data_IF_564563191151
#
_entry.id   IF_564563191151
#
_cell.length_a   1.000
_cell.length_b   1.000
_cell.length_c   1.000
_cell.angle_alpha   90.00
_cell.angle_beta   90.00
_cell.angle_gamma   90.00
#
_symmetry.space_group_name_H-M   'P 1'
#
loop_
_entity.id
_entity.type
_entity.pdbx_description
1 polymer ?
#
# COMPACT_ATOMS: atom_id res chain seq x y z
N UNK A 1 -8.35 10.45 20.94
CA UNK A 1 -8.41 8.80 20.71
C UNK A 1 -7.54 9.08 19.47
N UNK A 2 -6.72 7.76 19.44
CA UNK A 2 -6.52 7.24 17.88
C UNK A 2 -7.36 6.49 17.22
N UNK A 3 -8.09 6.85 16.23
CA UNK A 3 -8.91 6.00 15.06
C UNK A 3 -8.29 5.85 14.02
N UNK A 4 -7.22 5.01 14.36
CA UNK A 4 -7.07 3.69 13.67
C UNK A 4 -6.94 3.08 14.27
N UNK A 5 -7.81 1.85 13.60
CA UNK A 5 -8.41 0.67 14.81
C UNK A 5 -7.01 -0.82 15.22
N UNK A 6 -6.63 -0.90 13.61
CA UNK A 6 -5.35 -1.67 13.60
C UNK A 6 -4.44 -1.23 12.38
N UNK A 7 -3.25 -1.77 12.62
CA UNK A 7 -2.16 -1.59 11.93
C UNK A 7 -1.66 -3.26 11.34
N UNK A 8 -2.05 -2.94 9.58
CA UNK A 8 -1.72 -4.37 9.09
C UNK A 8 -0.61 -4.47 8.31
N UNK A 9 0.43 -5.26 8.86
CA UNK A 9 1.99 -5.11 8.38
C UNK A 9 1.74 -5.99 7.14
N UNK A 10 1.82 -5.69 6.21
CA UNK A 10 1.77 -6.89 4.56
C UNK A 10 3.31 -7.79 4.95
N UNK A 11 3.33 -8.97 5.41
CA UNK A 11 4.91 -9.30 4.67
C UNK A 11 4.81 -10.75 4.34
N UNK A 12 5.73 -11.06 3.29
CA UNK A 12 6.01 -12.29 3.26
C UNK A 12 6.53 -13.26 3.70
N UNK A 13 5.86 -14.30 4.41
CA UNK A 13 6.64 -15.18 5.43
C UNK A 13 8.10 -15.91 5.54
N UNK A 14 8.66 -15.65 4.52
CA UNK A 14 9.98 -15.92 3.91
C UNK A 14 10.85 -14.22 4.25
N UNK A 15 10.53 -13.54 4.29
CA UNK A 15 11.17 -12.08 4.78
C UNK A 15 10.87 -11.85 5.92
N UNK A 16 11.66 -12.43 6.51
CA UNK A 16 12.14 -12.09 8.31
C UNK A 16 12.28 -10.99 8.69
N UNK A 17 13.73 -10.70 7.60
CA UNK A 17 14.67 -9.12 8.48
C UNK A 17 13.57 -8.36 7.77
N UNK A 18 12.84 -8.37 6.86
CA UNK A 18 12.14 -6.88 6.54
C UNK A 18 10.57 -6.73 7.70
N UNK A 19 10.61 -7.75 7.99
CA UNK A 19 9.34 -7.64 9.24
C UNK A 19 9.68 -7.68 10.17
N UNK A 20 11.04 -7.54 10.74
CA UNK A 20 11.90 -7.43 11.61
C UNK A 20 12.03 -5.69 12.03
N UNK A 21 12.78 -5.30 10.74
CA UNK A 21 13.01 -3.77 10.27
C UNK A 21 11.59 -3.10 10.93
N UNK A 22 10.24 -3.44 10.32
CA UNK A 22 8.98 -2.85 10.29
C UNK A 22 8.57 -2.91 11.56
N UNK A 23 8.53 -3.78 12.61
CA UNK A 23 8.58 -3.85 13.90
C UNK A 23 9.95 -3.35 14.88
N UNK A 24 10.95 -3.04 14.52
CA UNK A 24 11.98 -2.09 15.21
C UNK A 24 11.37 -0.79 14.45
N UNK A 25 10.96 -0.33 13.48
CA UNK A 25 10.44 0.72 12.98
C UNK A 25 9.32 1.50 14.17
N UNK A 26 8.54 0.53 14.23
CA UNK A 26 7.03 0.92 14.94
C UNK A 26 7.19 1.05 16.49
N UNK A 27 8.34 0.05 16.74
CA UNK A 27 8.52 0.51 18.62
C UNK A 27 9.40 1.43 18.56
N UNK A 28 10.36 1.92 17.75
CA UNK A 28 11.27 3.01 18.02
C UNK A 28 10.17 4.61 17.33
N UNK A 29 9.42 4.30 16.75
CA UNK A 29 8.37 5.24 16.91
C UNK A 29 7.48 5.49 18.16
N UNK A 30 7.58 4.55 18.81
CA UNK A 30 6.04 3.94 20.19
C UNK A 30 5.36 4.45 19.42
N UNK A 31 4.76 3.65 18.51
CA UNK A 31 3.28 3.71 18.25
C UNK A 31 2.75 2.29 19.09
N UNK A 32 1.63 2.35 19.59
CA UNK A 32 0.97 1.22 20.45
C UNK A 32 -0.24 0.83 19.73
N UNK A 33 -1.04 0.94 18.65
CA UNK A 33 -2.04 0.69 18.13
C UNK A 33 -1.97 -0.57 17.88
N UNK A 34 -2.97 -1.37 17.99
CA UNK A 34 -2.97 -2.51 17.94
C UNK A 34 -3.11 -3.55 16.19
N UNK A 35 -1.78 -4.42 16.19
CA UNK A 35 -1.18 -4.70 14.87
C UNK A 35 -1.29 -6.27 14.65
N UNK A 36 -1.35 -6.21 13.50
CA UNK A 36 -1.45 -7.72 12.61
C UNK A 36 -0.76 -7.88 11.37
N UNK A 37 0.33 -8.96 11.77
CA UNK A 37 0.96 -9.02 10.59
C UNK A 37 -0.13 -10.08 9.74
N UNK A 38 -0.28 -9.39 8.60
CA UNK A 38 -0.77 -10.48 7.35
C UNK A 38 0.06 -11.15 6.69
N UNK A 39 0.00 -12.44 6.16
CA UNK A 39 0.94 -13.14 5.06
C UNK A 39 0.83 -13.05 3.97
N UNK A 40 1.25 -12.16 3.28
CA UNK A 40 1.67 -11.88 1.94
C UNK A 40 1.31 -13.47 1.13
N UNK A 41 0.70 -13.36 -0.35
CA UNK A 41 1.13 -14.28 -0.89
C UNK A 41 2.14 -15.08 -1.97
N UNK A 42 2.73 -15.92 -1.73
CA UNK A 42 4.26 -15.75 -2.47
C UNK A 42 3.51 -16.59 -3.82
N UNK A 43 3.94 -15.60 -4.64
CA UNK A 43 3.78 -16.25 -6.13
C UNK A 43 3.99 -17.20 -6.71
N UNK A 44 5.24 -17.93 -6.12
CA UNK A 44 5.91 -19.15 -6.89
C UNK A 44 5.77 -20.60 -5.74
N UNK A 45 4.68 -20.80 -5.41
CA UNK A 45 4.22 -21.60 -4.69
C UNK A 45 2.69 -22.46 -5.81
N UNK A 46 2.99 -23.80 -5.27
CA UNK A 46 1.83 -24.29 -5.90
C UNK A 46 0.22 -24.04 -6.48
N UNK A 47 -0.01 -23.90 -4.67
CA UNK A 47 -0.93 -23.08 -3.85
C UNK A 47 -1.54 -22.32 -5.06
N UNK A 48 -0.78 -21.03 -4.38
CA UNK A 48 -1.12 -20.03 -5.95
C UNK A 48 -1.71 -20.25 -7.27
N UNK A 49 -0.32 -20.85 -7.56
CA UNK A 49 -0.52 -21.29 -9.27
C UNK A 49 -1.62 -21.99 -9.56
N UNK A 50 -1.95 -22.90 -8.53
CA UNK A 50 -3.15 -23.85 -9.03
C UNK A 50 -4.37 -23.73 -8.85
N UNK A 51 -4.53 -23.10 -7.37
CA UNK A 51 -5.66 -22.60 -6.53
C UNK A 51 -5.95 -20.90 -6.60
N UNK A 52 -5.28 -20.49 -6.58
CA UNK A 52 -5.63 -19.19 -6.66
C UNK A 52 -5.56 -18.19 -7.66
N UNK A 53 -4.03 -18.50 -9.06
CA UNK A 53 -4.16 -17.51 -10.11
C UNK A 53 -5.19 -18.45 -11.03
N UNK A 54 -5.38 -19.66 -11.27
CA UNK A 54 -6.03 -20.15 -11.99
C UNK A 54 -7.85 -20.06 -11.73
N UNK A 55 -7.94 -20.25 -10.51
CA UNK A 55 -9.65 -20.12 -10.29
C UNK A 55 -10.40 -19.32 -9.49
N UNK A 56 -9.36 -18.43 -8.92
CA UNK A 56 -10.25 -17.38 -7.88
C UNK A 56 -9.83 -15.93 -8.82
N UNK A 57 -8.75 -15.86 -9.71
CA UNK A 57 -8.37 -14.25 -9.91
C UNK A 57 -8.14 -14.04 -11.40
N UNK A 58 -8.23 -13.41 -12.25
CA UNK A 58 -7.52 -13.35 -13.69
C UNK A 58 -7.05 -12.19 -13.58
N UNK A 59 -5.64 -12.23 -13.88
CA UNK A 59 -4.79 -10.92 -14.37
C UNK A 59 -5.09 -10.50 -15.49
N UNK A 60 -5.63 -9.07 -15.85
CA UNK A 60 -5.68 -8.42 -16.83
C UNK A 60 -4.76 -8.93 -18.02
N UNK A 61 -5.48 -9.44 -19.18
CA UNK A 61 -4.25 -9.16 -20.78
C UNK A 61 -4.08 -8.08 -20.70
N UNK A 62 -5.36 -7.01 -20.98
CA UNK A 62 -4.70 -5.69 -21.41
C UNK A 62 -3.95 -4.92 -21.04
N UNK A 63 -3.51 -5.40 -19.30
CA UNK A 63 -2.29 -4.60 -18.53
C UNK A 63 -0.90 -4.87 -19.26
N UNK A 64 -0.10 -3.33 -19.57
CA UNK A 64 0.94 -3.08 -20.07
C UNK A 64 1.29 -2.27 -19.05
N UNK A 65 2.83 -3.17 -18.65
CA UNK A 65 3.82 -1.75 -18.42
C UNK A 65 4.44 -0.66 -18.94
N UNK A 66 5.17 0.06 -18.13
CA UNK A 66 5.83 1.46 -18.90
C UNK A 66 6.04 1.07 -20.31
N UNK A 67 7.15 -0.46 -20.18
CA UNK A 67 8.28 -1.00 -20.99
C UNK A 67 7.37 -1.94 -22.55
N UNK A 68 6.04 -1.97 -21.95
CA UNK A 68 4.98 -2.50 -22.84
C UNK A 68 4.84 -4.12 -22.75
N UNK A 69 5.54 -4.52 -21.03
CA UNK A 69 5.73 -6.03 -21.12
C UNK A 69 4.07 -6.08 -20.23
N UNK A 70 3.49 -7.77 -20.24
CA UNK A 70 2.80 -8.22 -19.54
C UNK A 70 2.89 -7.84 -18.08
N UNK A 71 1.53 -7.68 -17.20
CA UNK A 71 1.29 -8.19 -16.16
C UNK A 71 2.69 -9.37 -15.67
N UNK A 72 2.93 -8.74 -14.82
CA UNK A 72 4.03 -9.91 -14.23
C UNK A 72 2.93 -10.86 -12.94
N UNK A 73 3.44 -11.82 -12.52
CA UNK A 73 2.91 -12.99 -11.73
C UNK A 73 2.93 -12.38 -10.12
N UNK A 74 4.19 -11.93 -9.92
CA UNK A 74 4.30 -11.49 -8.52
C UNK A 74 3.87 -10.34 -8.32
N UNK A 75 3.23 -9.06 -9.73
CA UNK A 75 2.53 -8.10 -9.73
C UNK A 75 1.13 -8.40 -9.16
N UNK A 76 0.33 -9.70 -9.79
CA UNK A 76 -0.96 -10.43 -9.42
C UNK A 76 -1.03 -10.93 -8.02
N UNK A 77 0.18 -12.07 -7.56
CA UNK A 77 0.02 -11.85 -6.00
C UNK A 77 0.09 -11.37 -5.08
N UNK A 78 1.22 -9.77 -5.18
CA UNK A 78 0.88 -8.63 -4.50
C UNK A 78 -0.67 -7.76 -4.76
N UNK A 79 -1.04 -7.74 -5.45
CA UNK A 79 -2.17 -7.23 -5.21
C UNK A 79 -3.28 -8.01 -5.04
N UNK A 80 -3.39 -9.38 -5.01
CA UNK A 80 -4.09 -10.01 -4.51
C UNK A 80 -4.27 -10.68 -2.90
N UNK A 81 -2.88 -10.17 -2.43
CA UNK A 81 -2.37 -10.08 -1.07
C UNK A 81 -2.81 -8.92 -0.60
N UNK A 82 -3.46 -7.72 -1.26
CA UNK A 82 -3.91 -6.35 -0.63
C UNK A 82 -5.26 -6.57 -0.37
N UNK A 83 -5.92 -7.53 -1.50
CA UNK A 83 -6.87 -7.62 -1.20
C UNK A 83 -7.64 -8.86 -0.25
N UNK A 84 -6.97 -9.65 -0.04
CA UNK A 84 -7.11 -10.55 0.82
C UNK A 84 -6.86 -9.58 2.37
N UNK A 85 -6.17 -8.67 2.79
CA UNK A 85 -5.96 -7.86 3.23
C UNK A 85 -6.99 -6.67 3.98
N UNK A 86 -7.55 -6.14 2.76
CA UNK A 86 -8.86 -5.23 3.10
C UNK A 86 -10.15 -6.37 3.31
N UNK A 87 -10.06 -7.48 2.64
CA UNK A 87 -11.28 -8.35 3.09
C UNK A 87 -11.17 -8.91 4.50
N UNK A 88 -9.91 -8.72 4.90
CA UNK A 88 -9.69 -9.32 6.64
C UNK A 88 -10.34 -7.92 7.24
N UNK A 89 -9.92 -7.13 6.96
CA UNK A 89 -10.09 -5.89 7.80
C UNK A 89 -11.59 -5.60 7.73
N UNK A 90 -12.33 -5.81 6.57
CA UNK A 90 -13.51 -5.77 6.29
C UNK A 90 -14.74 -6.74 7.40
N UNK A 91 -13.68 -7.86 7.37
CA UNK A 91 -14.76 -8.86 8.35
C UNK A 91 -14.48 -8.98 9.90
N UNK A 92 -13.09 -8.31 10.16
CA UNK A 92 -12.69 -8.09 11.55
C UNK A 92 -14.07 -6.11 11.47
N UNK A 93 -14.62 -5.88 11.15
CA UNK A 93 -15.28 -4.97 11.11
C UNK A 93 -14.31 -3.62 11.40
N UNK A 94 -13.24 -3.44 11.24
CA UNK A 94 -12.60 -1.84 11.29
C UNK A 94 -12.62 -0.77 10.55
N UNK A 95 -13.15 0.62 10.99
CA UNK A 95 -13.03 1.61 10.79
C UNK A 95 -12.65 2.59 9.97
N UNK A 96 -11.38 2.38 10.20
CA UNK A 96 -9.68 2.62 9.89
C UNK A 96 -8.79 1.38 10.00
N UNK A 97 -8.21 1.62 8.97
CA UNK A 97 -6.70 1.09 9.00
C UNK A 97 -5.28 1.27 8.45
N UNK A 98 -4.28 1.43 9.45
CA UNK A 98 -3.80 1.37 8.46
C UNK A 98 -2.42 0.69 8.07
N UNK A 99 -2.45 0.00 6.39
CA UNK A 99 -1.33 -0.40 6.10
C UNK A 99 0.26 -0.40 5.81
N UNK A 100 0.31 -1.37 6.01
CA UNK A 100 2.03 -0.93 5.83
C UNK A 100 2.77 -2.30 5.29
N UNK A 101 3.72 -1.93 4.06
CA UNK A 101 4.24 -2.73 3.54
C UNK A 101 5.82 -3.04 4.65
N UNK A 102 5.59 -3.96 5.04
CA UNK A 102 7.16 -4.54 5.26
C UNK A 102 8.47 -4.18 4.79
N UNK A 103 8.55 -3.51 4.34
CA UNK A 103 9.48 -2.62 3.56
C UNK A 103 9.47 -1.01 3.74
N UNK A 104 8.68 -0.50 4.56
CA UNK A 104 8.08 0.62 4.71
C UNK A 104 9.60 1.14 5.94
N UNK A 105 9.76 2.50 5.80
CA UNK A 105 11.05 2.82 6.34
C UNK A 105 10.75 4.42 6.47
N UNK A 106 11.72 4.78 7.51
CA UNK A 106 11.67 6.83 7.60
C UNK A 106 13.36 6.83 8.28
N UNK A 107 13.49 7.83 8.05
CA UNK A 107 14.72 8.38 7.98
C UNK A 107 15.47 8.59 9.52
N UNK A 108 14.27 9.38 9.91
CA UNK A 108 14.28 9.87 11.15
C UNK A 108 13.31 9.26 12.44
N UNK A 109 13.56 9.29 13.61
CA UNK A 109 12.48 8.80 14.52
C UNK A 109 11.62 9.99 14.65
N UNK A 110 10.27 9.27 14.87
CA UNK A 110 9.33 10.73 15.43
C UNK A 110 8.11 10.77 13.78
N UNK A 111 9.12 10.13 12.53
CA UNK A 111 8.54 11.05 11.40
C UNK A 111 6.68 9.86 11.35
N UNK A 112 6.76 8.52 11.10
CA UNK A 112 5.72 7.96 10.93
C UNK A 112 4.48 8.39 12.34
N UNK A 113 5.27 8.61 13.06
CA UNK A 113 4.49 8.66 14.38
C UNK A 113 3.67 10.42 14.22
N UNK A 114 4.26 11.28 13.51
CA UNK A 114 3.80 12.62 13.51
C UNK A 114 2.59 12.45 12.01
N UNK A 115 3.06 11.90 11.52
CA UNK A 115 2.18 11.79 10.27
C UNK A 115 0.77 10.75 10.60
N UNK A 116 0.64 10.08 11.93
CA UNK A 116 -0.68 9.20 12.20
C UNK A 116 -1.01 10.57 13.03
N UNK A 117 -0.57 11.41 13.77
CA UNK A 117 -0.91 12.44 14.84
C UNK A 117 -1.90 13.53 13.50
N UNK A 118 -1.16 13.88 12.57
CA UNK A 118 -1.40 15.03 11.57
C UNK A 118 -2.97 14.38 11.19
N UNK A 119 -3.01 12.73 10.44
CA UNK A 119 -3.92 12.14 9.86
C UNK A 119 -5.00 12.05 10.93
N UNK A 120 -4.91 12.15 12.25
CA UNK A 120 -5.81 12.06 13.24
C UNK A 120 -6.41 13.48 13.63
N UNK A 121 -5.19 14.43 13.47
CA UNK A 121 -6.04 16.07 13.64
C UNK A 121 -7.13 16.24 12.45
N UNK A 122 -6.49 15.76 11.29
CA UNK A 122 -7.29 16.60 10.21
C UNK A 122 -8.57 15.19 9.67
N UNK A 123 -8.33 14.33 10.39
CA UNK A 123 -10.32 13.67 10.60
C UNK A 123 -10.90 14.10 11.57
N UNK A 124 -10.78 14.86 12.56
CA UNK A 124 -11.95 15.48 12.99
C UNK A 124 -12.29 16.66 12.77
N UNK A 125 -11.87 17.55 11.06
CA UNK A 125 -12.56 18.71 11.04
C UNK A 125 -12.60 18.29 9.59
N UNK A 126 -12.12 17.21 8.82
CA UNK A 126 -12.18 16.78 7.49
C UNK A 126 -12.43 15.28 7.36
N UNK A 127 -13.36 14.49 7.26
CA UNK A 127 -13.91 13.44 6.90
C UNK A 127 -14.40 13.00 5.91
N UNK A 128 -14.60 13.71 4.86
CA UNK A 128 -14.85 13.56 3.45
C UNK A 128 -14.01 12.98 2.73
N UNK A 129 -12.72 12.66 2.99
CA UNK A 129 -11.88 11.25 2.32
C UNK A 129 -11.82 10.35 2.98
N UNK A 130 -11.38 9.00 1.50
CA UNK A 130 -11.52 7.90 2.19
C UNK A 130 -10.51 7.09 2.25
N UNK A 131 -9.35 7.34 1.76
CA UNK A 131 -8.05 6.97 1.48
C UNK A 131 -6.89 8.08 1.69
N UNK A 132 -5.78 8.07 2.34
CA UNK A 132 -4.77 8.62 2.90
C UNK A 132 -3.24 7.80 2.70
N UNK A 133 -2.95 8.84 1.80
CA UNK A 133 -0.92 8.27 2.05
C UNK A 133 -0.08 8.50 2.93
N UNK A 134 0.24 8.15 4.02
CA UNK A 134 1.33 8.42 4.30
C UNK A 134 2.49 8.67 4.28
N UNK A 135 2.76 7.98 3.29
CA UNK A 135 4.13 7.69 1.98
C UNK A 135 3.86 6.72 0.88
N UNK A 136 4.07 7.31 -0.39
CA UNK A 136 3.58 7.16 -1.52
C UNK A 136 5.31 7.70 -2.61
N UNK A 137 5.06 7.38 -3.96
CA UNK A 137 5.80 7.76 -4.90
C UNK A 137 5.29 8.18 -6.21
N UNK A 138 5.91 10.03 -6.40
CA UNK A 138 5.14 10.34 -7.37
C UNK A 138 5.86 9.94 -8.31
N UNK A 139 5.04 9.55 -9.14
CA UNK A 139 5.54 9.84 -10.99
C UNK A 139 6.26 10.33 -11.60
N UNK A 140 5.07 11.77 -11.56
CA UNK A 140 5.81 12.88 -12.30
C UNK A 140 6.58 13.47 -11.04
N UNK A 141 7.63 13.74 -10.60
CA UNK A 141 8.78 14.62 -9.69
C UNK A 141 8.07 16.06 -9.92
N UNK A 142 7.73 16.80 -11.08
CA UNK A 142 7.25 18.24 -11.40
C UNK A 142 6.01 18.33 -10.80
N UNK A 143 5.53 17.33 -11.37
CA UNK A 143 3.76 17.87 -11.16
C UNK A 143 3.50 18.49 -9.35
N UNK A 144 3.13 19.47 -9.69
CA UNK A 144 2.61 20.14 -8.53
C UNK A 144 0.95 19.47 -8.10
N UNK A 145 1.31 18.75 -6.46
CA UNK A 145 -0.14 18.35 -6.22
C UNK A 145 -0.81 19.67 -5.07
N UNK A 146 -2.32 20.10 -5.41
CA UNK A 146 -2.69 20.92 -4.31
C UNK A 146 -3.03 20.52 -3.46
N UNK A 147 -3.09 21.26 -2.38
CA UNK A 147 -3.09 21.85 -1.39
C UNK A 147 -4.79 21.21 -0.88
N UNK A 148 -5.28 20.43 0.17
CA UNK A 148 -6.69 20.01 0.47
C UNK A 148 -7.15 21.63 1.52
N UNK A 149 -7.90 22.08 0.90
CA UNK A 149 -8.24 22.96 1.38
C UNK A 149 -7.36 24.07 1.99
N UNK A 150 -8.14 24.30 3.60
CA UNK A 150 -6.98 25.52 4.31
C UNK A 150 -6.62 24.20 5.61
N UNK A 151 -5.88 23.14 4.82
CA UNK A 151 -5.22 21.97 5.10
C UNK A 151 -3.36 21.74 4.87
N UNK A 152 -2.73 21.18 5.65
CA UNK A 152 -1.18 20.67 5.00
C UNK A 152 -1.33 19.72 4.09
N UNK A 153 -2.75 18.83 4.12
CA UNK A 153 -2.90 17.57 3.21
C UNK A 153 -2.92 18.10 1.64
N UNK A 154 -2.09 16.89 0.84
CA UNK A 154 -2.53 17.35 -0.60
C UNK A 154 -3.25 16.09 -1.29
N UNK A 155 -4.09 16.79 -2.74
CA UNK A 155 -5.04 15.90 -3.18
C UNK A 155 -3.66 14.97 -4.50
N UNK A 156 -3.44 13.88 -4.19
CA UNK A 156 -2.35 13.02 -4.82
C UNK A 156 -2.99 12.85 -6.10
N UNK A 157 -1.38 13.48 -6.62
CA UNK A 157 -1.21 13.23 -8.28
C UNK A 157 -1.46 11.63 -8.58
N UNK A 158 -0.54 11.39 -10.05
CA UNK A 158 -0.44 9.69 -10.30
C UNK A 158 0.42 9.42 -9.55
N UNK A 159 0.72 8.44 -8.35
CA UNK A 159 1.79 8.02 -7.74
C UNK A 159 1.65 6.12 -7.37
N UNK A 160 2.97 5.76 -7.67
CA UNK A 160 2.74 4.52 -7.03
C UNK A 160 3.68 4.13 -5.89
N UNK A 161 3.42 2.89 -5.22
CA UNK A 161 3.54 2.71 -4.05
C UNK A 161 2.38 2.60 -2.90
N UNK A 162 2.02 1.80 -2.55
CA UNK A 162 1.25 1.47 -1.20
C UNK A 162 1.36 1.02 0.16
N UNK A 163 2.89 1.65 0.31
CA UNK A 163 3.45 1.05 1.77
C UNK A 163 3.21 1.71 3.06
N UNK A 164 2.47 2.96 2.69
CA UNK A 164 1.71 3.31 4.13
C UNK A 164 0.93 3.87 3.81
N UNK A 165 -0.63 3.12 3.46
CA UNK A 165 -1.49 3.80 3.43
C UNK A 165 -2.77 3.70 4.74
N UNK A 166 -3.71 5.02 4.45
CA UNK A 166 -4.81 4.63 6.13
C UNK A 166 -5.75 4.26 5.21
N UNK A 167 -6.63 3.14 5.12
CA UNK A 167 -8.03 2.97 4.50
C UNK A 167 -9.28 3.28 5.82
N UNK A 168 -10.08 3.80 5.20
CA UNK A 168 -11.36 4.14 5.59
C UNK A 168 -11.78 2.57 5.39
N UNK A 169 -13.33 2.40 5.95
CA UNK A 169 -14.24 1.11 6.11
C UNK A 169 -14.75 1.60 4.56
N UNK A 170 -15.31 2.43 4.53
CA UNK A 170 -15.84 2.92 3.29
C UNK A 170 -15.25 2.97 2.33
N UNK A 171 -13.99 3.17 2.06
CA UNK A 171 -12.93 2.64 1.12
C UNK A 171 -12.89 1.32 0.75
N UNK A 172 -12.86 0.76 2.14
CA UNK A 172 -12.48 -0.93 1.56
C UNK A 172 -13.46 -1.53 0.99
N UNK A 173 -14.94 -1.10 1.44
CA UNK A 173 -16.10 -1.40 1.03
C UNK A 173 -16.56 -1.13 -0.21
N UNK A 174 -15.71 -0.01 -0.62
CA UNK A 174 -16.09 0.56 -2.56
C UNK A 174 -15.12 -0.28 -3.12
N UNK A 175 -13.84 -0.23 -2.72
CA UNK A 175 -12.45 -0.99 -3.56
C UNK A 175 -13.34 -2.81 -3.79
N UNK A 176 -13.72 -3.22 -2.75
CA UNK A 176 -13.24 -4.62 -2.54
C UNK A 176 -15.04 -5.03 -3.43
N UNK A 177 -15.90 -4.02 -3.98
CA UNK A 177 -16.58 -4.07 -4.85
C UNK A 177 -16.61 -3.56 -6.20
N UNK A 178 -15.61 -3.18 -6.85
CA UNK A 178 -14.69 -3.68 -8.12
C UNK A 178 -14.89 -4.62 -8.76
N UNK A 179 -14.80 -4.90 -9.73
CA UNK A 179 -14.40 -6.32 -10.22
C UNK A 179 -12.88 -6.39 -10.71
N UNK A 180 -12.13 -6.51 -9.40
CA UNK A 180 -10.69 -5.97 -9.95
C UNK A 180 -10.11 -7.61 -9.45
N UNK A 181 -11.24 -8.45 -9.45
CA UNK A 181 -10.20 -9.86 -8.77
C UNK A 181 -10.70 -10.61 -10.46
N UNK A 182 -11.71 -9.78 -11.27
CA UNK A 182 -11.79 -10.58 -12.61
C UNK A 182 -10.73 -10.16 -13.66
N UNK A 183 -10.07 -8.91 -13.25
CA UNK A 183 -9.49 -7.73 -13.42
C UNK A 183 -8.27 -7.32 -13.18
N UNK A 184 -7.53 -8.53 -12.36
CA UNK A 184 -6.19 -7.96 -11.48
C UNK A 184 -5.13 -6.79 -11.98
N UNK A 185 -4.74 -5.95 -12.17
CA UNK A 185 -3.86 -5.08 -12.06
C UNK A 185 -3.05 -4.82 -11.11
N UNK A 186 -2.03 -4.05 -10.83
CA UNK A 186 -0.50 -3.65 -9.93
C UNK A 186 -1.79 -3.14 -8.71
N UNK A 187 -1.50 -3.20 -7.56
CA UNK A 187 -2.68 -2.72 -6.42
C UNK A 187 -2.45 -1.07 -6.53
N UNK A 188 -0.82 -0.81 -6.62
CA UNK A 188 -0.73 0.60 -6.68
C UNK A 188 -1.04 1.28 -8.01
N UNK A 189 -1.56 0.90 -9.07
CA UNK A 189 -2.37 1.50 -10.20
C UNK A 189 -3.18 1.20 -9.77
N UNK A 190 -4.16 0.81 -9.51
CA UNK A 190 -5.30 -0.01 -8.80
C UNK A 190 -6.21 1.30 -8.21
N UNK A 191 -5.23 1.88 -7.08
CA UNK A 191 -5.67 2.91 -6.40
C UNK A 191 -5.61 4.67 -7.06
N UNK A 192 -4.83 4.63 -7.59
CA UNK A 192 -4.89 6.07 -8.53
C UNK A 192 -6.14 6.34 -9.85
N UNK A 193 -6.81 5.20 -10.59
CA UNK A 193 -7.78 4.84 -11.33
C UNK A 193 -8.75 5.21 -10.61
N UNK A 194 -9.10 4.32 -8.99
CA UNK A 194 -10.22 4.17 -8.30
C UNK A 194 -10.26 5.92 -7.69
N UNK A 195 -9.24 7.32 -7.44
CA UNK A 195 -9.38 8.25 -7.35
C UNK A 195 -9.59 8.96 -8.60
N UNK A 196 -9.36 8.49 -9.69
CA UNK A 196 -9.10 9.60 -11.02
C UNK A 196 -7.79 9.90 -11.10
N UNK A 197 -6.63 9.43 -10.90
CA UNK A 197 -5.40 10.35 -11.29
C UNK A 197 -4.49 9.77 -12.09
N UNK A 198 -4.61 8.18 -12.69
CA UNK A 198 -3.97 7.55 -12.83
C UNK A 198 -3.63 7.60 -14.26
N UNK A 199 -2.38 7.41 -15.03
CA UNK A 199 -1.83 7.77 -16.22
C UNK A 199 -1.31 6.34 -17.08
N UNK A 200 -1.87 5.15 -16.18
CA UNK A 200 -1.44 3.93 -17.29
C UNK A 200 -2.34 3.87 -18.81
N UNK A 201 -1.77 3.18 -19.26
CA UNK A 201 -1.24 3.15 -20.99
C UNK A 201 -3.09 2.90 -21.57
N UNK A 202 -3.68 1.88 -20.55
CA UNK A 202 -5.11 1.68 -21.24
C UNK A 202 -5.69 2.49 -19.86
N UNK A 203 -5.77 3.67 -19.81
CA UNK A 203 -6.59 4.53 -19.22
C UNK A 203 -7.82 4.80 -19.00
N UNK A 204 -8.45 4.68 -20.29
CA UNK A 204 -9.60 4.88 -21.10
C UNK A 204 -10.78 3.86 -21.03
N UNK A 205 -9.52 2.37 -21.04
CA UNK A 205 -9.96 0.41 -20.38
C UNK A 205 -10.72 0.88 -19.20
N UNK A 206 -9.27 1.14 -18.30
CA UNK A 206 -9.55 0.61 -16.60
C UNK A 206 -10.24 1.94 -16.56
N UNK A 207 -10.70 3.43 -16.77
CA UNK A 207 -11.49 3.99 -16.17
C UNK A 207 -12.61 3.99 -16.20
N UNK A 208 -13.09 3.19 -17.00
CA UNK A 208 -14.50 2.41 -17.14
C UNK A 208 -14.66 1.43 -16.12
N UNK A 209 -13.55 0.19 -16.12
CA UNK A 209 -13.86 -0.52 -15.30
C UNK A 209 -13.90 -0.76 -13.67
N UNK A 210 -12.38 0.43 -13.46
CA UNK A 210 -12.69 1.59 -12.19
C UNK A 210 -12.66 2.64 -11.73
N UNK A 211 -13.73 2.88 -12.12
CA UNK A 211 -14.53 4.50 -12.16
C UNK A 211 -13.97 5.42 -10.56
N UNK A 212 -13.39 6.76 -10.94
CA UNK A 212 -13.53 7.41 -9.69
C UNK A 212 -14.66 7.00 -8.34
N UNK A 213 -14.29 6.49 -7.55
CA UNK A 213 -15.34 6.04 -6.58
C UNK A 213 -14.78 6.57 -5.10
N UNK A 214 -13.39 6.98 -4.93
CA UNK A 214 -13.09 7.20 -3.66
C UNK A 214 -12.27 8.80 -3.48
N UNK A 215 -11.89 9.47 -2.77
CA UNK A 215 -11.47 10.63 -2.49
C UNK A 215 -10.31 10.34 -1.60
N UNK A 216 -9.27 10.47 -1.83
CA UNK A 216 -7.58 10.46 -1.98
C UNK A 216 -7.26 11.72 -1.39
N UNK A 217 -6.43 11.52 -0.27
CA UNK A 217 -5.57 12.32 0.42
C UNK A 217 -4.01 12.05 0.52
N UNK A 218 -3.38 13.08 0.94
CA UNK A 218 -1.78 12.59 1.17
C UNK A 218 -1.40 12.93 2.05
N UNK A 219 -0.53 12.95 3.16
CA UNK A 219 0.90 14.14 3.70
C UNK A 219 1.48 14.78 2.83
N UNK A 220 1.65 15.97 3.29
CA UNK A 220 2.52 17.09 2.49
C UNK A 220 4.11 16.80 2.47
N UNK A 221 4.68 15.58 3.66
CA UNK A 221 5.66 15.04 3.50
C UNK A 221 5.98 13.72 3.38
N UNK A 222 5.00 13.25 2.63
CA UNK A 222 4.92 11.77 1.98
C UNK A 222 6.06 11.34 1.67
N UNK A 223 7.09 12.52 1.22
CA UNK A 223 8.83 11.65 1.04
C UNK A 223 9.11 11.14 2.00
N UNK A 224 9.00 11.63 3.37
CA UNK A 224 9.88 10.81 4.49
C UNK A 224 9.88 9.68 4.48
N UNK A 225 8.57 9.21 4.29
CA UNK A 225 7.74 7.41 4.50
C UNK A 225 8.24 6.98 3.48
N UNK A 226 8.96 5.90 3.10
CA UNK A 226 9.63 5.52 1.84
C UNK A 226 9.49 3.87 1.60
N UNK A 227 9.85 3.47 0.70
CA UNK A 227 10.18 1.98 0.31
C UNK A 227 11.54 1.63 0.89
N UNK A 228 12.09 1.07 1.34
CA UNK A 228 13.73 1.15 1.54
C UNK A 228 13.93 -0.65 1.28
N UNK A 229 15.61 -0.53 0.93
CA UNK A 229 16.20 -1.30 0.73
C UNK A 229 16.93 -1.77 1.87
N UNK A 230 16.49 -3.07 3.09
CA UNK A 230 17.10 -3.31 3.90
C UNK A 230 18.30 -2.87 4.46
N UNK A 231 19.07 -2.97 3.43
CA UNK A 231 20.33 -2.89 3.38
C UNK A 231 21.19 -1.40 4.06
N UNK A 232 20.12 -0.22 3.43
CA UNK A 232 20.14 1.27 3.70
C UNK A 232 19.56 1.65 4.86
N UNK A 233 19.06 0.44 5.41
CA UNK A 233 18.10 0.98 6.64
C UNK A 233 19.58 1.23 8.12
N UNK A 234 18.92 1.93 9.40
CA UNK A 234 19.53 2.47 10.16
C UNK A 234 19.47 0.77 10.75
N UNK A 235 18.92 -0.16 10.69
CA UNK A 235 18.90 -1.36 11.54
C UNK A 235 19.74 -2.57 10.57
N UNK A 236 20.38 -2.10 9.67
CA UNK A 236 21.17 -3.16 9.08
C UNK A 236 22.10 -3.82 9.60
N UNK A 237 23.22 -3.10 10.87
CA UNK A 237 23.68 -4.29 11.35
C UNK A 237 23.28 -5.50 12.39
N UNK A 238 21.81 -5.50 12.46
CA UNK A 238 20.47 -6.06 13.25
C UNK A 238 20.25 -7.49 12.58
N UNK A 239 20.22 -7.06 11.08
CA UNK A 239 19.21 -7.50 10.36
C UNK A 239 20.22 -8.61 9.56
N UNK A 240 21.66 -8.35 9.28
CA UNK A 240 22.79 -9.17 8.86
C UNK A 240 22.75 -10.33 9.44
N UNK A 241 22.77 -11.23 10.38
CA UNK A 241 22.72 -12.02 10.74
C UNK A 241 21.55 -13.21 10.33
N UNK A 242 20.72 -12.86 9.54
CA UNK A 242 19.60 -13.44 9.35
C UNK A 242 19.14 -13.31 7.46
N UNK A 243 20.03 -12.86 6.97
CA UNK A 243 19.79 -11.92 5.35
C UNK A 243 20.53 -12.90 4.42
N UNK A 244 21.37 -13.98 4.45
CA UNK A 244 22.27 -14.54 3.14
C UNK A 244 20.59 -14.84 1.80
N UNK A 245 19.88 -15.00 2.44
CA UNK A 245 18.60 -15.92 1.49
C UNK A 245 17.41 -15.00 0.58
N UNK A 246 17.24 -13.63 1.59
CA UNK A 246 16.28 -12.54 1.21
C UNK A 246 16.29 -11.86 0.53
N UNK A 247 17.62 -11.46 -0.55
CA UNK A 247 18.45 -10.45 -1.30
C UNK A 247 17.82 -10.94 -2.88
N UNK A 248 17.92 -12.17 -3.04
CA UNK A 248 17.30 -13.13 -4.57
C UNK A 248 16.22 -12.30 -4.92
N UNK A 249 14.97 -12.11 -4.11
CA UNK A 249 13.39 -12.34 -4.54
C UNK A 249 13.24 -10.37 -4.43
N UNK A 250 14.02 -9.81 -3.97
CA UNK A 250 13.60 -8.48 -4.18
C UNK A 250 13.52 -7.66 -5.30
N UNK A 251 14.16 -8.08 -6.32
CA UNK A 251 13.96 -7.68 -7.45
C UNK A 251 12.88 -8.76 -8.60
N UNK A 252 12.42 -9.60 -8.12
CA UNK A 252 11.10 -10.31 -8.77
C UNK A 252 9.99 -9.64 -8.63
N UNK A 253 9.82 -8.43 -8.02
CA UNK A 253 8.10 -7.86 -8.24
C UNK A 253 8.70 -7.00 -8.93
#
# INVERSE_FOLDING_TARGET
>A
MEKIDCIYILNLQKQRSRLKQCLMLLADEEIYIPMKIFPGIYWNTDYFKNEIYEKEVKASKKWKEMDNSPLKVGQVSCCYSHLKLLEDAQRNGYQTILLLQDDVYCNTIGELKEEIIKYNQLIQTNNDFELYYLGKEKVDKNEKEETYEDTDALIPGYSWNAHAVIFSKNCIDKLLNTPIKENIIPFDEFLPLCYGKSQCKEKDYYSKLFPKIIRALSSNTFEKIYQCNYQSSRYKDLIEEYSLTDIEDSNSI
#
